data_IF_555055321825
#
_entry.id   IF_555055321825
#
_cell.length_a   1.000
_cell.length_b   1.000
_cell.length_c   1.000
_cell.angle_alpha   90.00
_cell.angle_beta   90.00
_cell.angle_gamma   90.00
#
_symmetry.space_group_name_H-M   'P 1'
#
loop_
_entity.id
_entity.type
_entity.pdbx_description
1 polymer ?
#
# COMPACT_ATOMS: atom_id res chain seq x y z
N UNK A 1 -36.29 -10.19 7.51
CA UNK A 1 -36.29 -11.66 6.88
C UNK A 1 -35.08 -11.48 6.24
N UNK A 2 -34.52 -12.70 6.76
CA UNK A 2 -32.91 -13.12 5.89
C UNK A 2 -31.81 -13.83 6.44
N UNK A 3 -31.73 -14.55 7.49
CA UNK A 3 -31.23 -15.74 7.36
C UNK A 3 -31.83 -16.98 7.78
N UNK A 4 -31.37 -17.74 7.10
CA UNK A 4 -32.16 -19.18 6.95
C UNK A 4 -31.13 -19.83 8.44
N UNK A 5 -32.51 -20.68 9.44
CA UNK A 5 -31.85 -21.57 10.58
C UNK A 5 -30.38 -22.27 10.04
N UNK A 6 -29.81 -22.72 8.98
CA UNK A 6 -28.73 -23.65 9.18
C UNK A 6 -27.92 -22.79 8.32
N UNK A 7 -27.64 -21.19 8.63
CA UNK A 7 -26.36 -20.80 8.10
C UNK A 7 -25.44 -20.82 9.37
N UNK A 8 -25.84 -20.19 10.27
CA UNK A 8 -25.56 -20.10 11.18
C UNK A 8 -24.58 -21.18 12.11
N UNK A 9 -25.00 -22.47 12.04
CA UNK A 9 -24.43 -23.86 12.39
C UNK A 9 -23.28 -24.48 11.27
N UNK A 10 -23.27 -23.23 10.09
CA UNK A 10 -22.01 -23.49 9.38
C UNK A 10 -21.32 -22.86 9.97
N UNK A 11 -20.92 -21.76 10.35
CA UNK A 11 -20.15 -20.65 10.33
C UNK A 11 -19.77 -21.07 11.70
N UNK A 12 -20.53 -21.77 12.89
CA UNK A 12 -20.03 -22.10 14.41
C UNK A 12 -19.20 -23.05 13.92
N UNK A 13 -19.12 -23.94 12.82
CA UNK A 13 -19.07 -25.38 12.68
C UNK A 13 -17.52 -25.06 11.97
N UNK A 14 -17.48 -23.81 10.89
CA UNK A 14 -16.10 -23.11 10.67
C UNK A 14 -15.07 -22.46 11.37
N UNK A 15 -15.54 -21.67 12.56
CA UNK A 15 -14.70 -20.83 13.61
C UNK A 15 -14.48 -21.84 14.62
N UNK A 16 -15.13 -23.00 15.18
CA UNK A 16 -14.62 -23.67 16.35
C UNK A 16 -14.29 -24.87 16.17
N UNK A 17 -13.63 -25.74 17.31
CA UNK A 17 -12.62 -27.00 17.38
C UNK A 17 -11.67 -27.15 16.12
N UNK A 18 -11.02 -25.82 15.79
CA UNK A 18 -9.95 -25.81 15.19
C UNK A 18 -8.20 -26.06 15.21
N UNK A 19 -7.71 -26.59 14.79
CA UNK A 19 -6.37 -26.62 15.36
C UNK A 19 -5.66 -26.52 14.49
N UNK A 20 -3.74 -26.09 15.10
CA UNK A 20 -2.95 -26.03 14.07
C UNK A 20 -1.79 -26.19 14.34
N UNK A 21 -0.71 -27.09 13.61
CA UNK A 21 0.54 -27.52 13.88
C UNK A 21 1.90 -26.62 12.70
N UNK A 22 2.72 -26.80 12.74
CA UNK A 22 3.95 -26.31 12.06
C UNK A 22 4.56 -27.67 11.33
N UNK A 23 5.01 -27.42 10.09
CA UNK A 23 5.64 -28.65 9.59
C UNK A 23 6.85 -27.66 9.10
N UNK A 24 8.35 -28.17 9.61
CA UNK A 24 9.55 -27.88 9.30
C UNK A 24 10.07 -29.15 8.25
N UNK A 25 10.89 -29.38 7.29
CA UNK A 25 11.30 -30.26 6.89
C UNK A 25 11.09 -31.83 7.56
N UNK A 26 9.76 -31.80 7.54
CA UNK A 26 9.49 -32.91 7.53
C UNK A 26 8.91 -33.51 8.86
N UNK A 27 9.24 -32.90 9.71
CA UNK A 27 9.25 -32.63 11.48
C UNK A 27 7.83 -31.92 11.46
N UNK A 28 7.07 -32.40 12.45
CA UNK A 28 5.50 -31.66 12.73
C UNK A 28 5.62 -31.50 14.28
N UNK A 29 4.65 -30.36 14.52
CA UNK A 29 4.74 -29.93 15.89
C UNK A 29 3.34 -30.35 16.46
N UNK A 30 3.00 -30.26 17.67
CA UNK A 30 2.26 -31.10 18.15
C UNK A 30 0.85 -29.68 17.95
N UNK A 31 -0.60 -30.33 18.17
CA UNK A 31 -1.63 -29.85 18.11
C UNK A 31 -1.73 -28.63 18.66
N UNK A 32 -1.91 -27.45 18.26
CA UNK A 32 -2.18 -26.37 19.35
C UNK A 32 -4.02 -25.87 18.83
N UNK A 33 -4.48 -25.71 19.54
CA UNK A 33 -6.38 -25.37 19.50
C UNK A 33 -5.67 -23.70 19.07
N UNK A 34 -6.79 -23.50 17.39
CA UNK A 34 -6.87 -22.01 17.19
C UNK A 34 -8.17 -21.06 17.91
N UNK A 35 -8.03 -20.48 19.40
CA UNK A 35 -8.91 -19.80 19.57
C UNK A 35 -9.75 -18.82 19.11
N UNK A 36 -8.97 -17.98 17.87
CA UNK A 36 -9.56 -16.87 17.30
C UNK A 36 -9.04 -16.63 15.55
N UNK A 37 -9.76 -15.90 15.25
CA UNK A 37 -9.21 -15.88 13.85
C UNK A 37 -9.83 -16.75 13.09
N UNK A 38 -9.83 -16.28 11.39
CA UNK A 38 -9.84 -17.40 10.66
C UNK A 38 -9.09 -18.17 9.89
N UNK A 39 -9.22 -19.12 9.34
CA UNK A 39 -8.12 -19.82 8.49
C UNK A 39 -7.43 -18.94 7.36
N UNK A 40 -6.39 -18.95 7.43
CA UNK A 40 -5.33 -18.04 6.21
C UNK A 40 -5.63 -19.17 4.91
N UNK A 41 -5.59 -18.21 3.97
CA UNK A 41 -6.02 -19.01 2.79
C UNK A 41 -7.41 -19.35 2.59
N UNK A 42 -7.97 -19.47 3.41
CA UNK A 42 -9.65 -19.33 3.43
C UNK A 42 -10.36 -18.66 2.25
N UNK A 43 -11.15 -19.54 1.45
CA UNK A 43 -12.00 -18.43 1.11
C UNK A 43 -13.28 -16.95 1.97
N UNK A 44 -13.40 -18.14 2.49
CA UNK A 44 -14.43 -17.20 3.93
C UNK A 44 -13.70 -16.23 4.59
N UNK A 45 -12.57 -16.56 4.74
CA UNK A 45 -12.18 -15.65 6.17
C UNK A 45 -12.16 -14.50 5.60
N UNK A 46 -11.15 -13.58 4.39
CA UNK A 46 -11.59 -12.11 4.26
C UNK A 46 -13.09 -11.37 4.09
N UNK A 47 -13.88 -12.15 3.79
CA UNK A 47 -15.45 -11.84 3.97
C UNK A 47 -15.90 -11.96 5.84
N UNK A 48 -15.60 -12.52 6.44
CA UNK A 48 -16.18 -12.70 8.02
C UNK A 48 -15.29 -11.36 8.71
N UNK A 49 -13.43 -11.44 8.26
CA UNK A 49 -12.85 -9.99 8.79
C UNK A 49 -13.84 -9.02 8.03
N UNK A 50 -14.62 -8.65 7.28
CA UNK A 50 -14.84 -7.42 6.50
C UNK A 50 -16.08 -7.60 7.57
N UNK A 51 -16.86 -8.13 7.51
CA UNK A 51 -17.97 -8.32 8.63
C UNK A 51 -17.38 -8.37 10.17
N UNK A 52 -16.71 -8.33 10.56
CA UNK A 52 -16.29 -8.16 11.61
C UNK A 52 -15.26 -6.17 12.25
N UNK A 53 -15.09 -6.04 11.09
CA UNK A 53 -14.78 -4.92 11.55
C UNK A 53 -15.38 -3.76 11.08
N UNK A 54 -16.91 -3.59 10.07
CA UNK A 54 -17.83 -3.08 9.57
C UNK A 54 -18.46 -1.80 10.49
N UNK A 55 -18.57 -2.56 11.59
CA UNK A 55 -18.82 -1.12 13.02
C UNK A 55 -17.88 -0.34 13.46
N UNK A 56 -16.89 -0.61 13.33
CA UNK A 56 -15.59 0.24 13.19
C UNK A 56 -15.56 1.90 13.09
N UNK A 57 -16.67 2.07 11.80
CA UNK A 57 -16.99 3.88 11.69
C UNK A 57 -18.25 4.50 12.55
N UNK A 58 -18.84 3.82 13.70
CA UNK A 58 -19.73 4.53 14.73
C UNK A 58 -19.07 4.61 15.69
N UNK A 59 -18.10 4.15 15.68
CA UNK A 59 -16.91 4.82 16.83
C UNK A 59 -16.29 6.22 17.01
N UNK A 60 -16.43 6.83 15.24
CA UNK A 60 -15.74 7.97 15.01
C UNK A 60 -16.93 8.74 14.99
N UNK A 61 -16.78 10.45 15.44
CA UNK A 61 -17.42 11.48 15.77
C UNK A 61 -17.76 12.13 14.56
N UNK A 62 -18.90 12.88 14.77
CA UNK A 62 -19.51 13.50 13.39
C UNK A 62 -18.50 14.37 12.69
N UNK A 63 -18.43 14.94 11.45
CA UNK A 63 -17.35 15.55 10.99
C UNK A 63 -15.92 14.74 10.55
N UNK A 64 -15.92 14.20 11.21
CA UNK A 64 -14.34 12.57 10.36
C UNK A 64 -14.80 11.78 10.10
N UNK A 65 -13.81 11.04 9.37
CA UNK A 65 -13.94 9.95 8.30
C UNK A 65 -13.15 8.74 8.32
N UNK A 66 -13.65 7.64 8.12
CA UNK A 66 -12.67 6.62 8.07
C UNK A 66 -13.00 5.61 6.81
N UNK A 67 -11.84 5.16 6.12
CA UNK A 67 -11.47 4.55 5.52
C UNK A 67 -11.00 3.27 5.89
N UNK A 68 -12.00 1.96 4.97
CA UNK A 68 -11.20 0.24 5.62
C UNK A 68 -10.65 -0.40 4.44
N UNK A 69 -9.67 -0.97 4.37
CA UNK A 69 -9.13 -1.75 3.70
C UNK A 69 -8.43 -3.02 4.34
N UNK A 70 -9.13 -4.39 4.06
CA UNK A 70 -8.75 -4.86 4.80
C UNK A 70 -7.94 -4.55 6.29
N UNK A 71 -7.19 -5.04 6.95
CA UNK A 71 -6.44 -4.44 8.32
C UNK A 71 -6.18 -2.76 8.59
N UNK A 72 -6.52 -2.46 7.26
CA UNK A 72 -5.39 -0.53 6.83
C UNK A 72 -6.59 0.04 7.11
N UNK A 73 -6.62 1.16 8.03
CA UNK A 73 -7.64 1.87 8.59
C UNK A 73 -7.35 3.17 8.54
N UNK A 74 -7.95 4.24 8.20
CA UNK A 74 -7.67 5.76 7.79
C UNK A 74 -8.36 6.08 8.27
N UNK A 75 -8.14 7.14 9.24
CA UNK A 75 -8.90 8.00 9.92
C UNK A 75 -8.45 9.56 9.84
N UNK A 76 -9.46 10.42 9.25
CA UNK A 76 -9.71 11.76 8.27
C UNK A 76 -10.25 13.03 8.77
N UNK A 77 -9.87 13.92 9.63
CA UNK A 77 -11.00 15.13 9.28
C UNK A 77 -9.84 16.28 8.73
N UNK A 78 -10.59 17.46 8.39
CA UNK A 78 -10.78 18.98 8.51
C UNK A 78 -10.01 19.48 9.36
N UNK A 79 -8.82 20.12 9.90
CA UNK A 79 -8.38 20.18 11.18
C UNK A 79 -8.38 21.77 11.11
N UNK A 80 -8.71 22.83 11.96
CA UNK A 80 -9.05 24.10 12.38
C UNK A 80 -8.26 24.23 14.24
N UNK A 81 -7.54 25.20 14.15
CA UNK A 81 -7.40 25.67 15.86
C UNK A 81 -8.57 24.88 17.08
N UNK A 82 -9.93 24.86 16.38
CA UNK A 82 -10.66 24.59 16.89
C UNK A 82 -11.38 23.38 17.47
N UNK A 83 -10.59 22.50 16.49
CA UNK A 83 -11.12 20.91 16.12
C UNK A 83 -10.26 20.13 16.30
N UNK A 84 -8.80 20.31 16.29
CA UNK A 84 -7.73 19.46 17.17
C UNK A 84 -7.96 18.38 17.95
N UNK A 85 -8.40 18.70 18.99
CA UNK A 85 -8.89 17.68 20.02
C UNK A 85 -9.57 16.71 19.38
N UNK A 86 -10.55 17.13 18.55
CA UNK A 86 -11.56 15.95 18.18
C UNK A 86 -11.32 14.98 17.73
N UNK A 87 -10.13 14.96 17.41
CA UNK A 87 -9.40 14.31 16.03
C UNK A 87 -9.00 12.86 17.02
N UNK A 88 -8.29 13.72 18.25
CA UNK A 88 -7.71 12.91 19.32
C UNK A 88 -9.13 12.23 19.70
N UNK A 89 -10.02 12.54 20.15
CA UNK A 89 -11.28 12.03 20.43
C UNK A 89 -11.91 10.71 19.91
N UNK A 90 -11.88 10.52 18.53
CA UNK A 90 -12.09 10.07 17.79
C UNK A 90 -11.00 8.99 17.59
N UNK A 91 -9.87 9.07 17.97
CA UNK A 91 -8.51 8.24 18.01
C UNK A 91 -9.04 7.35 19.33
N UNK A 92 -9.74 7.97 20.42
CA UNK A 92 -10.03 7.38 21.77
C UNK A 92 -10.93 6.62 21.44
N UNK A 93 -12.01 6.83 20.52
CA UNK A 93 -12.87 6.06 20.39
C UNK A 93 -12.80 4.57 19.39
N UNK A 94 -11.80 5.16 18.37
CA UNK A 94 -11.34 3.74 17.94
C UNK A 94 -10.54 2.52 18.91
N UNK A 95 -9.74 3.53 19.86
CA UNK A 95 -9.13 2.69 20.90
C UNK A 95 -10.18 1.37 21.62
N UNK A 96 -11.49 2.64 22.39
CA UNK A 96 -12.25 1.53 22.96
C UNK A 96 -13.18 0.76 22.17
N UNK A 97 -13.05 0.91 20.65
CA UNK A 97 -13.71 -0.27 19.65
C UNK A 97 -12.49 -1.46 20.04
N UNK A 98 -10.96 -1.35 19.56
CA UNK A 98 -10.73 -2.31 19.40
C UNK A 98 -9.94 -3.17 20.64
N UNK A 99 -10.26 -2.40 22.04
CA UNK A 99 -10.96 -3.25 22.97
C UNK A 99 -11.51 -4.20 23.33
N UNK A 100 -12.84 -3.34 22.81
CA UNK A 100 -14.40 -4.44 22.58
C UNK A 100 -14.05 -5.55 22.04
N UNK A 101 -13.38 -4.95 20.59
CA UNK A 101 -13.31 -6.02 19.62
C UNK A 101 -12.09 -6.92 19.72
N UNK A 102 -11.38 -7.08 20.63
CA UNK A 102 -9.69 -7.27 20.80
C UNK A 102 -9.33 -7.33 19.71
N UNK A 103 -8.95 -6.40 19.43
CA UNK A 103 -7.88 -5.96 17.90
C UNK A 103 -7.10 -4.86 17.78
N UNK A 104 -6.34 -5.32 18.94
CA UNK A 104 -5.20 -3.87 19.25
C UNK A 104 -4.78 -3.28 18.28
N UNK A 105 -4.93 -1.94 18.12
CA UNK A 105 -3.93 -1.21 17.35
C UNK A 105 -2.31 -1.38 17.70
N UNK A 106 -1.23 -1.44 16.93
CA UNK A 106 0.12 -1.03 16.80
C UNK A 106 0.47 0.73 16.42
N UNK A 107 0.46 1.24 17.46
CA UNK A 107 0.99 2.75 17.92
C UNK A 107 2.24 2.91 17.16
N UNK A 108 3.46 1.65 16.75
CA UNK A 108 4.78 1.71 16.09
C UNK A 108 4.38 1.78 14.38
N UNK A 109 3.56 1.03 14.20
CA UNK A 109 3.19 1.15 12.82
C UNK A 109 1.89 2.52 12.15
N UNK A 110 1.30 2.96 12.89
CA UNK A 110 0.09 4.17 13.04
C UNK A 110 0.92 5.66 12.97
N UNK A 111 0.85 6.17 12.06
CA UNK A 111 1.47 7.58 11.73
C UNK A 111 0.17 8.94 11.35
N UNK A 112 0.60 10.18 11.53
CA UNK A 112 -0.02 11.20 11.34
C UNK A 112 0.44 11.61 10.54
N UNK A 113 -0.21 12.03 9.81
CA UNK A 113 0.22 13.10 7.86
C UNK A 113 -0.45 14.56 8.42
N UNK A 114 0.13 15.82 8.30
CA UNK A 114 -0.56 16.69 8.18
C UNK A 114 -1.18 17.58 6.88
N UNK A 115 -1.85 17.41 6.14
CA UNK A 115 -1.94 17.61 4.45
C UNK A 115 -2.39 19.28 4.75
N UNK A 116 -1.78 19.82 3.94
CA UNK A 116 -2.08 21.44 3.66
C UNK A 116 -1.35 22.22 2.28
N UNK A 117 -1.92 23.21 1.81
CA UNK A 117 -1.53 23.74 1.16
C UNK A 117 -0.91 25.06 1.33
N UNK A 118 -1.31 25.34 2.69
CA UNK A 118 -0.82 26.83 3.19
C UNK A 118 0.90 26.45 3.43
N UNK A 119 1.74 27.35 3.14
CA UNK A 119 2.93 27.64 3.17
C UNK A 119 3.32 26.99 5.02
N UNK A 120 2.60 27.57 5.75
CA UNK A 120 2.74 27.60 6.89
C UNK A 120 1.21 26.54 7.70
N UNK A 121 1.47 25.73 8.12
CA UNK A 121 0.48 25.04 8.80
C UNK A 121 0.60 24.72 9.99
N UNK A 122 -0.37 25.55 10.97
CA UNK A 122 -0.18 25.25 12.42
C UNK A 122 -0.67 24.31 13.06
N UNK A 123 -1.42 23.62 11.94
CA UNK A 123 -1.32 21.91 13.22
C UNK A 123 -0.28 21.40 12.71
N UNK A 124 1.06 21.61 12.03
CA UNK A 124 1.95 20.63 12.18
C UNK A 124 2.26 20.14 13.02
N UNK A 125 2.69 21.01 14.72
CA UNK A 125 3.12 20.94 15.58
C UNK A 125 2.08 19.88 16.34
N UNK A 126 1.11 19.62 16.00
CA UNK A 126 -0.02 19.14 16.79
C UNK A 126 0.15 17.36 17.11
N UNK A 127 0.67 17.49 17.98
CA UNK A 127 0.47 15.57 18.10
C UNK A 127 -0.52 15.02 18.63
N UNK A 128 -0.62 13.67 18.28
CA UNK A 128 -1.84 12.99 18.37
C UNK A 128 -0.93 11.70 18.99
N UNK A 129 -2.10 10.91 20.04
CA UNK A 129 -1.68 9.67 20.98
C UNK A 129 -2.60 8.66 20.84
N UNK A 130 -1.52 7.57 20.74
CA UNK A 130 -2.64 6.08 20.31
C UNK A 130 -2.24 5.69 21.49
N UNK A 131 -2.53 4.67 22.38
CA UNK A 131 -2.47 3.82 23.82
C UNK A 131 -1.18 5.11 24.45
N UNK A 132 -1.68 6.02 25.00
CA UNK A 132 -0.48 6.75 25.38
C UNK A 132 0.65 7.06 24.54
N UNK A 133 0.92 6.38 23.56
CA UNK A 133 2.37 6.50 22.62
C UNK A 133 2.09 7.84 21.89
N UNK A 134 2.66 8.88 21.60
CA UNK A 134 2.67 9.75 20.66
C UNK A 134 2.95 9.10 19.27
N UNK A 135 1.67 9.56 18.64
CA UNK A 135 2.01 8.67 17.00
C UNK A 135 3.21 9.73 16.05
N UNK A 136 4.49 8.72 15.23
CA UNK A 136 5.17 9.85 14.69
C UNK A 136 4.43 10.32 13.37
N UNK A 137 4.73 11.55 13.21
CA UNK A 137 4.06 12.55 12.26
C UNK A 137 4.83 12.48 11.39
N UNK A 138 4.90 12.33 9.82
CA UNK A 138 5.30 12.00 8.73
C UNK A 138 5.06 12.92 7.90
N UNK A 139 5.67 12.98 6.68
CA UNK A 139 5.55 13.89 5.57
C UNK A 139 5.20 13.36 4.12
N UNK A 140 5.54 11.85 3.93
CA UNK A 140 5.06 11.06 3.42
C UNK A 140 4.56 9.78 3.95
N UNK A 141 3.62 8.71 3.37
CA UNK A 141 3.25 7.55 3.31
C UNK A 141 2.53 6.82 2.36
N UNK A 142 3.07 5.34 2.61
CA UNK A 142 2.61 4.49 1.75
C UNK A 142 1.41 4.16 1.97
N UNK A 143 0.29 3.75 1.12
CA UNK A 143 -0.91 3.54 0.88
C UNK A 143 -1.34 2.56 -0.42
N UNK A 144 -1.83 1.46 0.15
CA UNK A 144 -2.04 0.44 -0.98
C UNK A 144 -0.78 0.16 -2.36
N UNK A 145 0.38 0.70 -1.48
CA UNK A 145 1.72 0.72 -3.17
C UNK A 145 1.25 2.05 -3.95
N UNK A 146 0.69 3.13 -2.82
CA UNK A 146 0.53 4.51 -4.14
C UNK A 146 1.60 5.42 -2.48
N UNK A 147 2.70 6.52 -2.89
CA UNK A 147 2.91 7.24 -1.72
C UNK A 147 2.44 8.38 -1.90
N UNK A 148 1.83 8.63 -1.02
CA UNK A 148 1.20 10.00 -0.64
C UNK A 148 1.47 11.14 0.13
N UNK A 149 2.22 12.14 -0.60
CA UNK A 149 2.92 13.34 0.17
C UNK A 149 1.91 14.32 0.87
N UNK A 150 2.17 14.96 2.04
CA UNK A 150 1.19 15.92 2.50
C UNK A 150 1.23 17.68 1.58
N UNK A 151 2.08 17.30 0.69
CA UNK A 151 2.09 18.66 -0.02
C UNK A 151 1.14 18.25 -1.12
N UNK A 152 0.82 17.06 -1.51
CA UNK A 152 -0.13 16.55 -2.60
C UNK A 152 1.41 16.39 -4.12
N UNK A 153 2.25 16.18 -3.22
CA UNK A 153 3.30 16.18 -4.98
C UNK A 153 3.37 14.40 -4.72
N UNK A 154 3.40 14.05 -6.53
CA UNK A 154 3.51 13.02 -6.55
C UNK A 154 5.38 12.80 -6.83
N UNK A 155 6.06 13.21 -6.55
CA UNK A 155 7.22 13.46 -6.73
C UNK A 155 7.99 11.92 -6.11
N UNK A 156 7.54 12.31 -4.74
CA UNK A 156 8.56 11.11 -3.67
C UNK A 156 7.92 9.56 -5.16
N UNK A 157 6.65 9.26 -5.01
CA UNK A 157 5.78 8.51 -5.90
C UNK A 157 6.43 7.74 -6.81
N UNK A 158 6.91 9.26 -8.19
CA UNK A 158 7.34 9.01 -9.13
C UNK A 158 8.46 8.34 -9.40
N UNK A 159 9.38 8.99 -8.09
CA UNK A 159 10.62 8.70 -7.90
C UNK A 159 10.63 7.34 -7.65
N UNK A 160 9.91 6.53 -6.79
CA UNK A 160 10.58 4.96 -5.99
C UNK A 160 9.29 4.19 -7.48
N UNK A 161 8.79 4.41 -8.06
CA UNK A 161 8.15 3.54 -9.27
C UNK A 161 9.33 3.27 -10.19
N UNK A 162 9.66 4.59 -10.30
CA UNK A 162 11.00 4.42 -11.86
C UNK A 162 11.66 4.23 -11.14
N UNK A 163 12.20 4.44 -9.61
CA UNK A 163 13.23 3.14 -9.57
C UNK A 163 13.29 1.50 -9.02
N UNK A 164 11.76 1.47 -8.82
CA UNK A 164 11.60 -0.21 -8.58
C UNK A 164 11.59 -0.55 -10.12
N UNK A 165 11.00 0.28 -11.46
CA UNK A 165 11.01 -0.28 -12.68
C UNK A 165 12.19 -0.12 -13.15
N UNK A 166 13.06 0.66 -13.02
CA UNK A 166 14.58 0.15 -13.51
C UNK A 166 15.18 -0.99 -12.94
N UNK A 167 15.20 -1.25 -11.63
CA UNK A 167 15.68 -2.00 -11.24
C UNK A 167 14.98 -3.41 -11.84
N UNK A 168 14.47 -3.90 -11.59
CA UNK A 168 13.59 -4.55 -12.35
C UNK A 168 14.33 -5.05 -14.09
N UNK A 169 14.07 -3.59 -14.78
CA UNK A 169 14.47 -3.25 -16.05
C UNK A 169 15.93 -4.04 -16.29
N UNK A 170 16.94 -4.00 -14.93
CA UNK A 170 18.23 -4.67 -15.13
C UNK A 170 18.70 -5.37 -14.74
N UNK A 171 17.55 -6.19 -13.98
CA UNK A 171 17.42 -7.63 -14.15
C UNK A 171 16.94 -8.17 -15.47
N UNK A 172 16.04 -8.00 -15.35
CA UNK A 172 15.89 -8.33 -17.41
C UNK A 172 17.03 -8.19 -18.12
N UNK A 173 17.78 -7.33 -18.30
CA UNK A 173 18.57 -7.13 -19.43
C UNK A 173 19.72 -7.66 -18.73
N UNK A 174 19.53 -8.30 -17.72
CA UNK A 174 21.08 -9.03 -17.47
C UNK A 174 20.73 -10.54 -17.39
N UNK A 175 19.01 -11.26 -17.08
CA UNK A 175 19.20 -12.74 -17.48
C UNK A 175 19.15 -12.82 -18.72
N UNK A 176 18.14 -11.65 -19.22
CA UNK A 176 17.74 -12.34 -20.74
C UNK A 176 18.70 -11.15 -21.71
N UNK A 177 19.64 -11.74 -22.07
CA UNK A 177 20.35 -11.05 -22.42
C UNK A 177 20.04 -10.58 -24.19
N UNK A 178 20.70 -9.78 -25.09
CA UNK A 178 20.11 -9.28 -26.56
C UNK A 178 20.08 -10.40 -27.37
N UNK A 179 21.44 -11.20 -27.03
CA UNK A 179 21.37 -12.52 -27.91
C UNK A 179 21.39 -13.95 -27.79
N UNK A 180 20.53 -14.08 -26.76
CA UNK A 180 20.18 -15.18 -26.01
C UNK A 180 18.41 -15.24 -26.42
N UNK A 181 17.69 -14.01 -25.97
CA UNK A 181 15.91 -13.87 -26.22
C UNK A 181 15.77 -13.01 -27.32
N UNK A 182 14.37 -13.45 -28.27
CA UNK A 182 14.10 -12.33 -29.07
C UNK A 182 13.93 -11.32 -28.45
N UNK A 183 13.26 -10.19 -29.72
CA UNK A 183 12.71 -9.27 -29.11
C UNK A 183 11.48 -9.12 -29.02
N UNK A 184 10.57 -10.42 -29.23
CA UNK A 184 9.34 -10.38 -29.11
C UNK A 184 9.32 -10.58 -27.74
N UNK A 185 9.76 -11.54 -27.15
CA UNK A 185 9.98 -12.00 -25.52
C UNK A 185 10.17 -11.10 -24.50
N UNK A 186 11.57 -10.17 -25.21
CA UNK A 186 11.50 -9.21 -24.45
C UNK A 186 10.22 -8.05 -23.84
N UNK A 187 9.82 -7.64 -25.22
CA UNK A 187 8.89 -6.78 -25.11
C UNK A 187 7.46 -7.46 -24.12
N UNK A 188 7.40 -8.94 -24.18
CA UNK A 188 6.76 -9.30 -22.93
C UNK A 188 6.68 -9.48 -22.03
N UNK A 189 8.14 -9.24 -21.72
CA UNK A 189 8.25 -8.77 -20.26
C UNK A 189 8.73 -7.68 -20.10
N UNK A 190 8.95 -6.83 -20.17
CA UNK A 190 8.63 -5.53 -20.49
C UNK A 190 7.13 -5.53 -19.80
N UNK A 191 5.92 -5.78 -20.85
CA UNK A 191 4.81 -5.46 -20.31
C UNK A 191 3.87 -5.96 -19.50
N UNK A 192 4.84 -7.32 -18.84
CA UNK A 192 4.05 -8.06 -18.14
C UNK A 192 4.92 -8.05 -16.73
N UNK A 193 6.06 -7.12 -16.42
CA UNK A 193 6.60 -7.40 -14.94
C UNK A 193 7.25 -5.78 -14.66
N UNK A 194 7.73 -4.79 -15.98
CA UNK A 194 8.04 -3.46 -15.55
C UNK A 194 7.05 -2.57 -15.87
N UNK A 195 6.42 -2.55 -17.23
CA UNK A 195 4.90 -1.47 -17.40
C UNK A 195 3.77 -1.25 -16.10
N UNK A 196 4.18 -2.38 -15.65
CA UNK A 196 2.90 -2.66 -14.40
C UNK A 196 2.96 -1.92 -13.42
N UNK A 197 4.63 -1.88 -13.06
CA UNK A 197 5.24 -1.13 -11.92
C UNK A 197 4.98 0.31 -11.85
N UNK A 198 5.02 0.72 -13.19
CA UNK A 198 5.00 2.03 -14.04
C UNK A 198 3.43 2.44 -13.65
N UNK A 199 2.65 1.63 -13.93
CA UNK A 199 1.20 1.78 -14.46
C UNK A 199 0.30 1.91 -13.39
N UNK A 200 0.67 1.33 -12.02
CA UNK A 200 -0.30 0.84 -10.98
C UNK A 200 -0.74 1.97 -10.29
N UNK A 201 -2.18 1.94 -10.06
CA UNK A 201 -3.10 2.71 -9.69
C UNK A 201 -2.79 4.29 -10.25
N UNK A 202 -2.46 4.94 -11.53
CA UNK A 202 -2.42 5.45 -12.61
C UNK A 202 -3.98 6.76 -12.32
N UNK A 203 -5.05 5.72 -12.12
CA UNK A 203 -6.08 6.78 -11.98
C UNK A 203 -6.29 7.59 -10.41
N UNK A 204 -5.46 7.44 -9.74
CA UNK A 204 -5.01 8.03 -8.58
C UNK A 204 -3.84 9.32 -8.51
N UNK A 205 -2.54 9.04 -8.95
CA UNK A 205 -1.51 9.46 -9.51
C UNK A 205 -0.92 10.10 -10.68
N UNK A 206 -0.91 11.21 -11.44
CA UNK A 206 -0.84 11.42 -12.79
C UNK A 206 0.51 12.30 -12.51
N UNK A 207 1.59 12.26 -13.82
CA UNK A 207 2.54 13.37 -13.58
C UNK A 207 1.99 14.30 -14.09
N UNK A 208 1.94 15.96 -13.60
CA UNK A 208 1.57 16.91 -13.87
C UNK A 208 2.62 18.03 -14.14
N UNK A 209 4.14 17.72 -13.82
CA UNK A 209 5.45 18.64 -14.48
C UNK A 209 5.89 17.41 -15.17
N UNK A 210 6.91 18.52 -16.41
CA UNK A 210 7.16 17.79 -17.68
C UNK A 210 8.62 17.32 -16.96
N UNK A 211 9.52 17.56 -16.00
CA UNK A 211 9.94 16.59 -14.90
C UNK A 211 9.91 14.94 -14.70
N UNK A 212 8.86 15.06 -14.02
CA UNK A 212 7.62 14.02 -13.54
C UNK A 212 7.33 12.66 -15.22
N UNK A 213 6.93 13.65 -16.03
CA UNK A 213 6.62 12.60 -17.58
C UNK A 213 8.21 12.04 -17.72
N UNK A 214 8.97 13.25 -18.08
CA UNK A 214 10.05 12.80 -18.41
C UNK A 214 10.87 11.80 -17.67
N UNK A 215 11.15 11.58 -16.26
CA UNK A 215 11.45 10.62 -15.57
C UNK A 215 10.32 9.20 -16.11
N UNK A 216 9.20 9.31 -16.62
CA UNK A 216 8.63 7.87 -16.49
C UNK A 216 9.10 7.52 -17.89
N UNK A 217 9.03 8.60 -18.62
CA UNK A 217 9.58 8.53 -20.31
C UNK A 217 10.57 7.79 -20.72
N UNK A 218 11.76 7.73 -19.57
CA UNK A 218 12.77 7.52 -19.28
C UNK A 218 13.35 6.23 -19.01
N UNK A 219 12.62 5.66 -18.51
CA UNK A 219 12.39 4.25 -18.27
C UNK A 219 11.84 3.05 -19.93
N UNK A 220 10.75 3.84 -20.14
CA UNK A 220 10.21 3.30 -21.02
C UNK A 220 11.41 3.22 -22.37
N UNK A 221 11.92 4.49 -22.71
CA UNK A 221 12.84 4.96 -23.28
C UNK A 221 14.19 3.72 -23.73
N UNK A 222 14.66 3.30 -22.39
CA UNK A 222 15.67 2.65 -22.09
C UNK A 222 15.29 0.95 -21.99
N UNK A 223 13.76 0.65 -22.19
CA UNK A 223 13.26 -1.02 -22.13
C UNK A 223 12.92 -0.96 -23.84
N UNK A 224 12.99 0.40 -24.61
CA UNK A 224 12.61 0.06 -26.04
C UNK A 224 13.78 -0.06 -26.45
N UNK A 225 15.03 0.51 -26.04
CA UNK A 225 16.05 0.09 -26.95
C UNK A 225 16.90 -0.85 -26.78
N UNK A 226 16.68 -1.47 -25.55
CA UNK A 226 16.84 -3.06 -25.19
C UNK A 226 15.86 -4.14 -25.96
N UNK A 227 14.58 -3.73 -26.17
CA UNK A 227 13.78 -4.79 -26.93
C UNK A 227 14.18 -4.21 -28.49
N UNK A 228 14.04 -3.39 -28.71
CA UNK A 228 14.48 -3.30 -30.38
C UNK A 228 16.26 -3.19 -30.49
N UNK A 229 17.25 -4.17 -29.82
CA UNK A 229 18.37 -4.08 -29.85
C UNK A 229 19.18 -2.07 -30.24
N UNK A 230 19.03 -1.36 -29.90
CA UNK A 230 19.40 -0.23 -30.61
C UNK A 230 20.79 -0.07 -29.88
N UNK A 231 21.87 0.63 -30.34
CA UNK A 231 22.84 0.89 -29.71
C UNK A 231 22.95 1.41 -28.28
N UNK A 232 23.75 0.74 -27.30
CA UNK A 232 24.03 1.73 -26.00
C UNK A 232 24.40 2.82 -26.46
N UNK A 233 25.40 3.44 -27.11
CA UNK A 233 26.16 4.72 -27.61
C UNK A 233 25.93 4.93 -29.34
N UNK A 234 25.36 5.68 -29.69
CA UNK A 234 25.50 6.72 -30.31
C UNK A 234 26.28 8.14 -29.46
N UNK A 235 27.47 8.10 -29.68
CA UNK A 235 28.01 9.17 -29.34
C UNK A 235 27.66 10.61 -29.67
N UNK A 236 27.85 11.64 -28.75
CA UNK A 236 27.73 12.89 -29.72
C UNK A 236 27.15 12.99 -31.17
N UNK A 237 26.49 13.60 -31.63
CA UNK A 237 26.57 13.84 -33.19
C UNK A 237 27.58 14.06 -33.71
N UNK A 238 28.50 15.13 -33.15
CA UNK A 238 29.52 15.40 -33.42
C UNK A 238 30.88 14.19 -33.14
N UNK A 239 30.67 13.44 -32.89
CA UNK A 239 31.90 12.44 -32.75
C UNK A 239 31.01 11.37 -34.32
N UNK A 240 30.33 11.57 -34.79
CA UNK A 240 30.36 10.37 -36.24
C UNK A 240 30.05 11.62 -37.22
N UNK A 241 30.84 12.52 -37.46
CA UNK A 241 30.87 13.40 -38.72
C UNK A 241 32.22 13.53 -38.74
N UNK A 242 33.57 12.78 -38.01
CA UNK A 242 34.87 13.20 -38.38
C UNK A 242 35.61 11.48 -38.82
N UNK A 243 34.64 10.22 -38.81
CA UNK A 243 34.98 8.87 -38.69
C UNK A 243 34.68 8.47 -39.98
#
# INVERSE_FOLDING_TARGET
HGFLRGKSTWFRSYLSDRYQRVALDGTLSDWLPVTSGVPQGSILGPLLFLVYINDMPEYVGQGSSIALFADDSKLYRPINSASHHLLQSDLSGLLYWSNDWGMTFNPSKCKVMHMSRKKVCSSASLQYHLNDKPLESVTHISDLGVIVSKDLSWANHIEDICTKANKTLGLIKRVCARDVVDANTRKLLYCAVVRPKLEYASCVWSPYSAKQRKLIENVQRRATKFILNYPSRTGSFIDNLNA
#
